data_IF_742605870615
#
_entry.id   IF_742605870615
#
_cell.length_a   1.000
_cell.length_b   1.000
_cell.length_c   1.000
_cell.angle_alpha   90.00
_cell.angle_beta   90.00
_cell.angle_gamma   90.00
#
_symmetry.space_group_name_H-M   'P 1'
#
loop_
_entity.id
_entity.type
_entity.pdbx_description
1 polymer ?
#
# COMPACT_ATOMS: atom_id res chain seq x y z
N UNK A 1 -20.15 16.88 63.36
CA UNK A 1 -19.69 17.92 63.41
C UNK A 1 -18.00 18.29 63.02
N UNK A 2 -17.37 18.81 62.55
CA UNK A 2 -15.84 19.51 62.53
C UNK A 2 -14.97 17.72 62.39
N UNK A 3 -14.13 17.63 61.03
CA UNK A 3 -12.41 17.89 60.46
C UNK A 3 -12.22 18.94 61.61
N UNK A 4 -10.62 18.44 61.62
CA UNK A 4 -9.91 18.81 60.90
C UNK A 4 -8.51 18.01 60.73
N UNK A 5 -8.03 17.93 59.70
CA UNK A 5 -6.34 17.48 59.30
C UNK A 5 -5.40 18.74 60.25
N UNK A 6 -4.22 17.61 60.18
CA UNK A 6 -3.06 18.09 60.80
C UNK A 6 -1.60 17.12 60.70
N UNK A 7 -1.31 17.58 59.30
CA UNK A 7 0.12 18.04 58.69
C UNK A 7 1.54 17.09 60.14
N UNK A 8 2.32 16.36 59.22
CA UNK A 8 3.61 16.00 59.49
C UNK A 8 4.27 16.88 58.90
N UNK A 9 5.64 16.89 59.49
CA UNK A 9 6.69 18.09 59.53
C UNK A 9 8.08 17.05 58.75
N UNK A 10 8.58 17.98 57.50
CA UNK A 10 10.20 17.55 57.26
C UNK A 10 11.03 17.71 58.54
N UNK A 11 12.05 16.97 58.14
CA UNK A 11 13.33 16.87 58.81
C UNK A 11 14.55 16.30 58.21
N UNK A 12 15.39 16.92 57.41
CA UNK A 12 16.37 16.23 56.76
C UNK A 12 17.63 15.66 57.72
N UNK A 13 18.22 14.93 57.06
CA UNK A 13 19.89 14.36 57.02
C UNK A 13 20.30 13.83 58.25
N UNK A 14 20.97 12.82 58.40
CA UNK A 14 21.99 12.45 58.05
C UNK A 14 22.62 11.26 57.70
N UNK A 15 23.23 10.53 57.03
CA UNK A 15 24.69 10.01 56.58
C UNK A 15 24.49 8.62 57.70
N UNK A 16 24.50 7.28 56.66
CA UNK A 16 25.96 7.06 56.22
C UNK A 16 25.54 5.41 55.83
N UNK A 17 26.42 5.17 54.63
CA UNK A 17 26.92 3.58 54.57
C UNK A 17 26.00 2.38 54.40
N UNK A 18 25.96 1.40 53.34
CA UNK A 18 25.39 0.39 52.80
C UNK A 18 26.04 -0.14 51.49
N UNK A 19 26.72 -0.62 50.92
CA UNK A 19 27.20 -1.18 49.95
C UNK A 19 26.49 -2.08 49.39
N UNK A 20 25.59 -2.45 48.87
CA UNK A 20 25.59 -3.69 48.00
C UNK A 20 25.07 -3.77 46.66
N UNK A 21 25.98 -4.41 45.88
CA UNK A 21 26.43 -4.33 44.55
C UNK A 21 24.79 -4.86 44.16
N UNK A 22 24.64 -4.11 42.82
CA UNK A 22 23.60 -4.53 41.53
C UNK A 22 24.18 -5.05 40.65
N UNK A 23 24.21 -6.11 40.03
CA UNK A 23 24.59 -6.95 38.79
C UNK A 23 24.00 -6.29 37.61
N UNK A 24 25.08 -5.89 36.84
CA UNK A 24 24.85 -5.20 35.54
C UNK A 24 24.96 -6.43 34.56
N UNK A 25 24.28 -6.92 34.18
CA UNK A 25 23.87 -8.32 33.13
C UNK A 25 24.07 -6.75 31.98
N UNK A 26 25.31 -7.16 31.35
CA UNK A 26 25.69 -6.25 29.87
C UNK A 26 24.83 -6.68 28.79
N UNK A 27 24.32 -5.37 28.49
CA UNK A 27 23.94 -5.10 27.14
C UNK A 27 24.93 -5.78 25.94
N UNK A 28 24.66 -6.56 25.39
CA UNK A 28 26.13 -7.08 24.26
C UNK A 28 25.87 -5.61 23.44
N UNK A 29 26.87 -5.54 22.80
CA UNK A 29 27.36 -3.72 21.93
C UNK A 29 26.78 -4.55 21.00
N UNK A 30 26.19 -3.44 20.20
CA UNK A 30 25.34 -3.50 18.89
C UNK A 30 26.76 -4.17 18.12
N UNK A 31 27.02 -4.43 17.15
CA UNK A 31 28.13 -4.84 16.07
C UNK A 31 28.36 -3.21 15.63
N UNK A 32 29.87 -3.33 15.75
CA UNK A 32 30.35 -1.95 15.58
C UNK A 32 30.30 -1.98 13.89
N UNK A 33 29.20 -0.49 13.60
CA UNK A 33 29.44 -0.54 12.23
C UNK A 33 30.47 0.05 11.35
N UNK A 34 31.68 -1.20 10.95
CA UNK A 34 32.61 -0.68 9.96
C UNK A 34 32.55 0.32 9.38
N UNK A 35 32.42 1.56 9.44
CA UNK A 35 32.68 3.39 8.80
C UNK A 35 33.44 3.11 7.74
N UNK A 36 32.64 2.64 6.36
CA UNK A 36 33.78 2.43 5.47
C UNK A 36 33.58 4.23 5.16
N UNK A 37 35.00 4.25 5.14
CA UNK A 37 35.30 5.66 4.30
C UNK A 37 34.97 5.98 2.49
N UNK A 38 34.96 4.97 2.39
CA UNK A 38 34.48 4.67 0.62
C UNK A 38 33.70 5.65 0.21
N UNK A 39 32.51 6.37 0.83
CA UNK A 39 31.69 7.37 0.64
C UNK A 39 32.57 8.63 0.34
N UNK A 40 33.55 8.92 0.59
CA UNK A 40 34.58 9.96 1.12
C UNK A 40 35.52 10.09 -0.71
N UNK A 41 35.79 8.50 -1.17
CA UNK A 41 36.70 8.51 -2.06
C UNK A 41 36.41 8.88 -3.53
N UNK A 42 34.87 9.21 -3.87
CA UNK A 42 34.32 9.48 -4.81
C UNK A 42 33.81 11.37 -4.64
N UNK A 43 34.97 11.75 -5.50
CA UNK A 43 34.57 13.48 -6.54
C UNK A 43 33.29 13.18 -6.76
N UNK A 44 32.31 14.25 -6.50
CA UNK A 44 31.04 14.63 -6.67
C UNK A 44 30.54 13.84 -7.72
N UNK A 45 30.02 12.63 -7.51
CA UNK A 45 29.88 12.11 -8.63
C UNK A 45 28.64 12.86 -9.26
N UNK A 46 28.56 13.28 -10.52
CA UNK A 46 27.62 13.85 -11.87
C UNK A 46 25.94 13.87 -10.93
N UNK A 47 25.35 14.73 -10.74
CA UNK A 47 24.32 15.12 -10.32
C UNK A 47 23.52 13.48 -10.70
N UNK A 48 22.88 12.95 -9.74
CA UNK A 48 22.15 11.46 -10.42
C UNK A 48 21.06 11.79 -11.31
N UNK A 49 21.26 11.38 -12.48
CA UNK A 49 20.28 10.98 -13.29
C UNK A 49 18.58 10.54 -12.85
N UNK A 50 18.02 11.15 -12.44
CA UNK A 50 16.50 10.49 -12.00
C UNK A 50 16.43 9.86 -13.55
N UNK A 51 16.50 8.44 -13.14
CA UNK A 51 15.55 7.47 -14.65
C UNK A 51 14.19 8.47 -14.80
N UNK A 52 13.92 7.53 -16.16
CA UNK A 52 12.53 8.23 -15.96
C UNK A 52 11.92 6.74 -16.62
N UNK A 53 11.06 6.49 -15.87
CA UNK A 53 10.01 4.63 -17.02
C UNK A 53 8.64 5.32 -16.53
N UNK A 54 7.52 4.81 -17.66
CA UNK A 54 6.41 5.12 -17.71
C UNK A 54 5.64 3.76 -17.87
N UNK A 55 4.48 4.09 -17.24
CA UNK A 55 3.48 3.06 -17.63
C UNK A 55 2.74 2.52 -19.07
N UNK A 56 2.26 1.54 -19.03
CA UNK A 56 1.53 1.29 -20.58
C UNK A 56 0.49 2.59 -20.48
N UNK A 57 -0.01 3.18 -21.28
CA UNK A 57 -1.23 3.52 -21.90
C UNK A 57 -1.89 2.74 -22.71
N UNK A 58 -3.09 2.83 -22.26
CA UNK A 58 -4.32 1.89 -23.03
C UNK A 58 -5.74 2.26 -23.03
N UNK A 59 -6.32 2.36 -23.99
CA UNK A 59 -7.82 2.51 -24.34
C UNK A 59 -8.41 1.31 -25.63
N UNK A 60 -8.72 0.67 -25.05
CA UNK A 60 -9.56 -0.57 -25.16
C UNK A 60 -10.95 -0.50 -25.55
N UNK A 61 -11.40 -1.58 -26.66
CA UNK A 61 -12.92 -1.66 -27.01
C UNK A 61 -13.62 -2.62 -26.01
N UNK A 62 -14.74 -2.49 -25.59
CA UNK A 62 -15.49 -3.49 -24.28
C UNK A 62 -16.62 -4.18 -25.58
N UNK A 63 -16.37 -5.14 -26.24
CA UNK A 63 -17.41 -5.78 -27.15
C UNK A 63 -18.56 -6.78 -26.19
N UNK A 64 -18.07 -7.17 -25.27
CA UNK A 64 -18.37 -8.22 -24.78
C UNK A 64 -19.40 -8.91 -23.20
N UNK A 65 -20.24 -9.31 -23.03
CA UNK A 65 -21.08 -9.19 -21.81
C UNK A 65 -20.47 -10.03 -20.96
N UNK A 66 -19.77 -11.37 -20.99
CA UNK A 66 -19.54 -12.39 -19.91
C UNK A 66 -18.44 -11.64 -19.39
N UNK A 67 -18.27 -12.07 -17.84
CA UNK A 67 -17.19 -11.37 -17.17
C UNK A 67 -16.42 -12.38 -16.65
N UNK A 68 -16.19 -13.62 -17.06
CA UNK A 68 -15.10 -14.00 -16.77
C UNK A 68 -14.11 -14.82 -17.59
N UNK A 69 -12.74 -15.97 -17.39
CA UNK A 69 -12.02 -16.38 -17.69
C UNK A 69 -12.34 -16.71 -19.59
N UNK A 70 -13.42 -17.15 -19.75
CA UNK A 70 -13.66 -17.51 -21.24
C UNK A 70 -13.19 -16.49 -22.23
N UNK A 71 -13.97 -15.15 -21.29
CA UNK A 71 -14.06 -14.16 -22.62
C UNK A 71 -12.55 -13.34 -22.37
N UNK A 72 -11.54 -14.05 -24.14
CA UNK A 72 -10.09 -13.39 -23.97
C UNK A 72 -9.93 -11.87 -24.05
N UNK A 73 -11.42 -10.94 -24.87
CA UNK A 73 -11.36 -10.33 -24.97
C UNK A 73 -11.65 -8.90 -23.35
N UNK A 74 -12.08 -9.26 -22.51
CA UNK A 74 -12.01 -8.89 -20.83
C UNK A 74 -10.86 -9.06 -20.34
N UNK A 75 -10.33 -10.67 -20.25
CA UNK A 75 -9.19 -10.81 -19.53
C UNK A 75 -7.79 -9.58 -20.32
N UNK A 76 -7.92 -9.72 -21.76
CA UNK A 76 -7.23 -8.38 -22.00
C UNK A 76 -7.35 -7.61 -21.86
N UNK A 77 -8.71 -6.73 -21.52
CA UNK A 77 -8.79 -5.36 -20.85
C UNK A 77 -8.59 -5.83 -19.50
N UNK A 78 -8.61 -6.53 -18.60
CA UNK A 78 -8.17 -6.62 -17.35
C UNK A 78 -6.58 -5.98 -17.17
N UNK A 79 -6.37 -7.36 -18.11
CA UNK A 79 -4.30 -7.34 -18.58
C UNK A 79 -3.94 -5.68 -18.19
N UNK A 80 -4.26 -5.39 -19.41
CA UNK A 80 -3.84 -3.91 -19.41
C UNK A 80 -4.42 -2.52 -18.76
N UNK A 81 -5.15 -2.58 -17.46
CA UNK A 81 -5.05 -2.18 -16.02
C UNK A 81 -4.70 -2.46 -15.16
N UNK A 82 -3.86 -3.74 -14.93
CA UNK A 82 -3.45 -4.49 -13.93
C UNK A 82 -2.10 -3.85 -13.16
N UNK A 83 -1.84 -3.33 -12.28
CA UNK A 83 -0.99 -2.77 -11.96
C UNK A 83 0.51 -3.89 -11.99
N UNK A 84 0.19 -4.90 -11.55
CA UNK A 84 1.36 -6.24 -12.08
C UNK A 84 1.92 -5.96 -13.34
N UNK A 85 1.06 -5.70 -14.17
CA UNK A 85 1.74 -5.30 -15.72
C UNK A 85 2.43 -4.32 -15.61
N UNK A 86 1.93 -3.00 -15.23
CA UNK A 86 2.87 -1.74 -15.33
C UNK A 86 3.56 -2.10 -14.75
N UNK A 87 4.04 -2.52 -13.29
CA UNK A 87 5.28 -2.97 -12.62
C UNK A 87 6.19 -3.82 -12.99
N UNK A 88 6.31 -4.54 -13.88
CA UNK A 88 6.48 -5.90 -15.04
C UNK A 88 7.22 -4.70 -16.13
N UNK A 89 6.99 -3.59 -16.75
CA UNK A 89 7.14 -2.90 -18.02
C UNK A 89 7.51 -1.75 -17.34
N UNK A 90 7.76 -1.18 -15.90
CA UNK A 90 8.81 0.09 -15.42
C UNK A 90 10.14 -0.90 -14.93
N UNK A 91 9.63 -2.29 -14.25
CA UNK A 91 10.82 -3.06 -14.13
C UNK A 91 11.71 -3.49 -15.60
N UNK A 92 11.41 -3.66 -16.64
CA UNK A 92 12.14 -3.99 -17.75
C UNK A 92 12.89 -2.42 -18.27
N UNK A 93 12.45 -1.08 -17.63
CA UNK A 93 13.09 -0.06 -18.30
C UNK A 93 14.29 0.05 -17.43
N UNK A 94 14.03 -0.11 -16.34
CA UNK A 94 15.13 0.32 -15.07
C UNK A 94 16.27 -1.33 -14.46
N UNK A 95 16.18 -2.28 -14.90
CA UNK A 95 16.96 -3.26 -14.86
C UNK A 95 17.95 -3.71 -15.48
N UNK A 96 19.10 -3.57 -15.09
CA UNK A 96 20.35 -3.31 -15.05
C UNK A 96 20.88 -2.13 -15.71
N UNK A 97 20.33 -0.87 -15.68
CA UNK A 97 20.36 0.09 -15.57
C UNK A 97 21.90 0.71 -14.36
N UNK A 98 22.62 1.31 -15.32
CA UNK A 98 23.82 2.21 -14.18
C UNK A 98 22.83 3.11 -12.78
N UNK A 99 21.42 3.80 -13.34
CA UNK A 99 20.87 4.69 -12.79
C UNK A 99 20.33 3.90 -11.21
N UNK A 100 20.49 2.66 -10.90
CA UNK A 100 19.85 2.16 -10.31
C UNK A 100 20.68 1.67 -9.33
N UNK A 101 22.27 1.68 -9.41
CA UNK A 101 23.42 1.76 -8.70
C UNK A 101 24.26 3.29 -8.43
N UNK A 102 23.28 4.31 -7.98
CA UNK A 102 23.92 5.04 -7.70
C UNK A 102 24.51 5.66 -6.58
N UNK A 103 23.94 4.79 -5.78
CA UNK A 103 24.36 4.67 -4.45
C UNK A 103 25.33 3.47 -4.01
N UNK A 104 26.36 3.75 -3.44
CA UNK A 104 27.44 2.96 -3.15
C UNK A 104 27.12 1.97 -2.46
N UNK A 105 26.08 1.69 -1.71
CA UNK A 105 25.63 0.89 -0.83
C UNK A 105 24.49 1.07 -0.39
N UNK A 106 23.66 0.13 -0.49
CA UNK A 106 22.36 -0.15 0.20
C UNK A 106 22.26 0.09 1.66
N UNK A 107 22.53 1.20 2.52
CA UNK A 107 22.22 1.46 3.55
C UNK A 107 20.95 2.67 4.10
N UNK A 108 20.21 2.30 4.74
CA UNK A 108 19.17 3.09 5.12
C UNK A 108 20.14 4.12 5.94
N UNK A 109 19.25 5.41 5.33
CA UNK A 109 19.94 6.92 6.21
C UNK A 109 18.37 7.43 6.51
N UNK A 110 17.79 6.66 7.89
CA UNK A 110 16.58 7.52 8.19
C UNK A 110 16.96 9.14 9.13
N UNK A 111 18.02 9.09 9.22
CA UNK A 111 18.73 11.23 9.73
C UNK A 111 18.43 11.78 8.36
N UNK A 112 18.98 11.44 7.46
CA UNK A 112 18.69 12.53 5.96
C UNK A 112 17.46 11.92 5.63
N UNK A 113 16.91 11.15 5.74
CA UNK A 113 15.19 11.65 5.56
C UNK A 113 14.67 12.54 6.44
N UNK A 114 14.89 12.65 7.80
CA UNK A 114 14.35 13.15 8.83
C UNK A 114 14.93 14.62 8.58
N UNK A 115 16.42 15.06 8.17
CA UNK A 115 16.51 15.81 7.91
C UNK A 115 16.20 17.24 6.24
N UNK A 116 16.00 16.32 5.29
CA UNK A 116 14.81 16.35 4.25
C UNK A 116 13.74 16.66 4.99
N UNK A 117 13.11 16.66 5.38
CA UNK A 117 11.53 17.25 5.67
C UNK A 117 11.09 16.67 7.25
N UNK A 118 11.89 17.72 8.22
CA UNK A 118 11.33 17.06 9.34
C UNK A 118 10.03 17.81 10.01
N UNK A 119 9.41 18.71 9.32
CA UNK A 119 8.24 19.18 9.42
C UNK A 119 7.75 18.68 8.33
N UNK A 120 6.35 18.15 8.59
CA UNK A 120 5.49 18.10 7.14
C UNK A 120 4.08 18.29 7.16
N UNK A 121 3.53 18.82 5.76
CA UNK A 121 2.30 18.67 5.90
C UNK A 121 1.37 17.66 5.30
N UNK A 122 0.51 16.87 6.40
CA UNK A 122 -0.57 16.27 5.90
C UNK A 122 -1.83 16.05 5.25
N UNK A 123 -2.21 15.99 3.55
CA UNK A 123 -3.01 16.38 3.13
C UNK A 123 -3.84 15.32 2.63
N UNK A 124 -4.90 15.18 3.26
CA UNK A 124 -6.14 14.44 3.37
C UNK A 124 -7.04 14.64 1.69
N UNK A 125 -6.92 14.02 0.53
CA UNK A 125 -7.52 14.03 -0.42
C UNK A 125 -9.12 14.65 -0.56
N UNK A 126 -9.89 13.97 0.14
CA UNK A 126 -10.96 14.16 0.29
C UNK A 126 -11.70 15.52 1.26
N UNK A 127 -10.77 15.45 1.86
CA UNK A 127 -10.91 16.80 3.04
C UNK A 127 -9.97 18.36 2.62
N UNK A 128 -10.22 18.27 1.44
CA UNK A 128 -8.42 19.60 1.30
C UNK A 128 -9.88 20.32 0.45
N UNK A 129 -10.35 21.32 0.46
CA UNK A 129 -11.07 22.39 0.15
C UNK A 129 -10.41 23.31 -1.07
N UNK A 130 -10.22 22.80 -2.16
CA UNK A 130 -9.86 23.54 -3.25
C UNK A 130 -10.36 25.05 -3.77
N UNK A 131 -10.17 25.60 -4.64
CA UNK A 131 -10.31 27.17 -5.12
C UNK A 131 -11.60 26.50 -6.42
N UNK A 132 -12.35 27.16 -6.77
CA UNK A 132 -13.19 26.73 -7.80
C UNK A 132 -12.80 26.38 -8.88
N UNK A 133 -12.77 24.97 -9.87
CA UNK A 133 -12.28 24.79 -10.75
C UNK A 133 -10.77 24.36 -10.83
N UNK A 134 -10.39 24.43 -9.61
CA UNK A 134 -8.72 23.58 -9.14
C UNK A 134 -9.07 21.95 -8.63
N UNK A 135 -7.89 21.21 -9.15
CA UNK A 135 -8.12 20.32 -8.46
C UNK A 135 -7.06 19.93 -7.59
N UNK A 136 -7.15 18.80 -6.48
CA UNK A 136 -6.53 18.51 -5.68
C UNK A 136 -4.62 18.71 -5.81
N UNK A 137 -3.88 17.94 -7.07
CA UNK A 137 -2.92 18.21 -6.67
C UNK A 137 -3.03 19.57 -7.17
N UNK A 138 -3.15 20.13 -7.90
CA UNK A 138 -2.64 21.49 -8.38
C UNK A 138 -3.15 22.65 -6.97
N UNK A 139 -3.38 22.46 -6.47
CA UNK A 139 -3.95 23.26 -5.25
C UNK A 139 -2.82 22.82 -4.33
N UNK A 140 -1.94 21.63 -4.30
CA UNK A 140 -0.44 20.95 -3.43
C UNK A 140 0.48 21.50 -4.49
N UNK A 141 0.37 21.51 -5.46
CA UNK A 141 1.57 22.60 -6.31
C UNK A 141 1.57 23.80 -6.53
N UNK A 142 0.35 24.75 -5.66
CA UNK A 142 0.61 26.43 -5.67
C UNK A 142 1.96 27.20 -4.90
N UNK A 143 2.91 27.36 -6.11
CA UNK A 143 3.96 28.29 -5.66
C UNK A 143 3.62 29.42 -4.32
N UNK A 144 2.77 29.88 -4.21
CA UNK A 144 2.31 30.76 -2.92
C UNK A 144 2.15 29.92 -1.88
N UNK A 145 1.85 29.08 -1.80
CA UNK A 145 1.46 27.94 -0.66
C UNK A 145 3.00 27.40 -0.24
N UNK A 146 3.81 26.82 -1.20
CA UNK A 146 5.20 26.66 -1.26
C UNK A 146 5.97 27.36 -0.84
N UNK A 147 5.94 28.97 -0.47
CA UNK A 147 6.66 29.85 -0.16
C UNK A 147 6.39 29.68 1.42
N UNK A 148 5.14 30.18 1.20
CA UNK A 148 4.51 30.35 2.67
C UNK A 148 4.69 28.85 3.83
N UNK A 149 4.56 27.91 3.41
CA UNK A 149 5.37 26.62 3.64
C UNK A 149 7.07 26.80 4.03
N UNK A 150 7.72 27.41 3.12
CA UNK A 150 8.81 28.06 3.63
C UNK A 150 8.78 28.71 4.57
N UNK A 151 8.80 29.99 4.69
CA UNK A 151 8.71 30.77 5.71
C UNK A 151 8.54 30.26 7.21
N UNK A 152 7.63 29.29 6.99
CA UNK A 152 7.25 28.68 8.44
C UNK A 152 7.52 27.48 8.59
N UNK A 153 8.60 27.25 7.83
CA UNK A 153 9.30 25.87 8.24
C UNK A 153 8.79 24.32 8.16
N UNK A 154 7.78 24.14 7.78
CA UNK A 154 7.08 23.08 6.60
C UNK A 154 8.09 22.55 5.58
N UNK A 155 8.48 21.54 5.33
CA UNK A 155 9.41 20.97 4.01
C UNK A 155 9.15 19.85 3.56
N UNK A 156 8.11 18.90 4.09
CA UNK A 156 7.40 18.03 3.49
C UNK A 156 6.00 18.01 3.54
N UNK A 157 5.03 17.63 1.96
CA UNK A 157 3.80 17.52 1.76
C UNK A 157 3.65 15.48 1.86
N UNK A 158 2.50 15.21 2.79
CA UNK A 158 2.26 13.65 2.40
C UNK A 158 0.72 14.08 1.65
N UNK A 159 0.11 13.25 0.46
CA UNK A 159 -0.78 13.94 -0.33
C UNK A 159 -1.77 12.86 -0.05
N UNK A 160 -1.54 11.65 0.75
CA UNK A 160 -2.58 11.04 1.13
C UNK A 160 -2.72 9.73 -0.13
N UNK A 161 -3.54 8.49 -0.63
CA UNK A 161 -3.65 8.24 -1.38
C UNK A 161 -4.27 8.75 -2.49
N UNK A 162 -3.64 8.92 -4.10
CA UNK A 162 -4.17 9.98 -4.86
C UNK A 162 -4.18 8.81 -5.84
N UNK A 163 -4.06 7.42 -5.86
CA UNK A 163 -4.19 6.76 -7.06
C UNK A 163 -5.64 6.36 -7.38
N UNK A 164 -5.97 5.93 -8.45
CA UNK A 164 -7.39 5.69 -8.95
C UNK A 164 -7.49 3.96 -7.99
N UNK A 165 -8.79 4.02 -7.11
CA UNK A 165 -9.02 3.39 -6.18
C UNK A 165 -10.60 2.82 -6.45
N UNK A 166 -10.85 1.73 -5.37
CA UNK A 166 -11.69 0.68 -5.74
C UNK A 166 -11.86 -0.69 -5.87
N UNK A 167 -12.66 -0.61 -7.19
CA UNK A 167 -12.71 -2.22 -7.86
C UNK A 167 -13.38 -1.89 -9.62
N UNK A 168 -13.65 -3.17 -9.64
CA UNK A 168 -14.41 -3.44 -11.15
C UNK A 168 -15.38 -4.16 -10.77
N UNK A 169 -16.58 -4.04 -11.41
CA UNK A 169 -17.71 -4.85 -11.77
C UNK A 169 -18.38 -4.83 -13.32
N UNK A 170 -18.13 -5.70 -14.06
CA UNK A 170 -18.02 -5.74 -15.28
C UNK A 170 -17.24 -4.73 -15.98
N UNK A 171 -17.11 -4.06 -16.90
CA UNK A 171 -16.38 -2.90 -17.65
C UNK A 171 -16.01 -1.55 -16.80
N UNK A 172 -16.99 -1.63 -15.47
CA UNK A 172 -17.63 -0.46 -14.70
C UNK A 172 -16.42 -0.31 -13.26
N UNK A 173 -15.88 0.62 -13.06
CA UNK A 173 -15.10 0.83 -12.09
C UNK A 173 -16.33 1.29 -10.96
N UNK A 174 -15.98 0.61 -9.46
CA UNK A 174 -16.70 0.96 -8.30
C UNK A 174 -16.08 1.65 -7.43
N UNK A 175 -16.82 2.67 -6.73
CA UNK A 175 -16.45 3.75 -5.57
C UNK A 175 -15.21 2.87 -5.02
N UNK A 176 -14.04 3.79 -4.81
CA UNK A 176 -13.23 3.04 -3.26
C UNK A 176 -14.45 2.76 -1.79
N UNK A 177 -13.74 1.87 -1.45
CA UNK A 177 -13.97 1.61 0.14
C UNK A 177 -13.58 2.28 1.14
N UNK A 178 -12.72 2.49 1.01
CA UNK A 178 -11.73 3.18 2.34
C UNK A 178 -10.82 4.11 1.62
N UNK A 179 -11.41 5.91 1.31
CA UNK A 179 -11.10 6.61 0.97
C UNK A 179 -9.42 6.52 0.37
N UNK A 180 -9.63 5.95 -1.07
CA UNK A 180 -8.28 5.42 -1.60
C UNK A 180 -7.55 4.62 -1.25
N UNK A 181 -7.51 4.63 -0.04
CA UNK A 181 -6.73 3.19 -0.20
C UNK A 181 -6.47 1.15 -0.34
N UNK A 182 -8.14 1.54 -1.12
CA UNK A 182 -7.84 0.24 -1.89
C UNK A 182 -7.69 0.67 -3.23
N UNK A 183 -6.14 1.07 -3.45
CA UNK A 183 -6.18 1.23 -5.13
C UNK A 183 -5.74 -0.14 -6.22
N UNK A 184 -6.60 0.37 -7.29
CA UNK A 184 -6.62 -0.39 -8.09
C UNK A 184 -5.89 -0.30 -9.66
N UNK A 185 -5.07 0.81 -9.43
CA UNK A 185 -4.11 1.34 -10.31
C UNK A 185 -2.90 1.89 -9.87
N UNK A 186 -1.79 2.24 -10.87
CA UNK A 186 -0.55 2.86 -10.54
C UNK A 186 -0.68 4.71 -11.33
N UNK A 187 -1.99 4.74 -12.01
CA UNK A 187 -2.43 5.93 -12.41
C UNK A 187 -3.28 7.04 -11.27
N UNK A 188 -3.07 8.15 -11.54
CA UNK A 188 -3.86 8.94 -10.64
C UNK A 188 -5.12 9.22 -10.99
N UNK A 189 -5.72 9.00 -9.58
CA UNK A 189 -7.45 8.81 -9.98
C UNK A 189 -7.76 10.87 -10.73
N UNK A 190 -8.44 10.74 -11.81
CA UNK A 190 -8.71 12.45 -12.37
C UNK A 190 -9.30 12.97 -11.46
N UNK A 191 -10.58 12.73 -10.36
CA UNK A 191 -10.68 13.09 -9.28
C UNK A 191 -9.93 14.21 -8.74
N UNK A 192 -8.83 13.56 -8.67
CA UNK A 192 -7.74 14.78 -7.87
C UNK A 192 -6.62 15.40 -8.84
N UNK A 193 -6.78 15.43 -9.84
CA UNK A 193 -6.46 15.75 -10.94
C UNK A 193 -5.13 14.72 -11.84
N UNK A 194 -4.28 15.50 -12.30
CA UNK A 194 -3.20 14.89 -13.29
C UNK A 194 -1.96 14.28 -13.01
N UNK A 195 -1.71 13.25 -13.13
CA UNK A 195 0.03 13.14 -13.22
C UNK A 195 0.52 14.35 -13.94
N UNK A 196 0.48 14.98 -14.72
CA UNK A 196 1.26 15.98 -15.01
C UNK A 196 1.06 17.17 -13.86
N UNK A 197 0.09 17.58 -13.44
CA UNK A 197 -0.27 18.37 -12.21
C UNK A 197 1.21 17.90 -10.79
N UNK A 198 0.97 16.39 -10.84
CA UNK A 198 1.35 15.92 -9.86
C UNK A 198 3.43 15.95 -10.05
N UNK A 199 3.47 15.80 -11.01
CA UNK A 199 5.00 16.02 -11.41
C UNK A 199 4.80 17.69 -11.14
N UNK A 200 4.44 18.77 -11.66
CA UNK A 200 4.48 20.53 -11.34
C UNK A 200 4.42 20.15 -9.84
N UNK A 201 3.73 19.56 -9.32
CA UNK A 201 4.10 19.67 -7.73
C UNK A 201 4.85 19.53 -7.25
N UNK A 202 5.52 18.49 -7.21
CA UNK A 202 6.95 17.84 -7.08
C UNK A 202 8.10 19.16 -7.71
N UNK A 203 8.21 19.24 -8.72
CA UNK A 203 8.75 20.63 -9.29
C UNK A 203 8.53 21.76 -8.06
N UNK A 204 8.06 22.38 -8.08
CA UNK A 204 7.21 23.43 -7.22
C UNK A 204 8.26 23.25 -5.75
N UNK A 205 7.87 21.80 -5.02
CA UNK A 205 8.31 21.49 -4.32
C UNK A 205 9.55 21.56 -3.88
N UNK A 206 10.75 21.18 -4.75
CA UNK A 206 12.19 21.13 -5.19
C UNK A 206 12.51 22.46 -5.26
N UNK A 207 11.39 23.72 -6.19
CA UNK A 207 11.88 24.98 -6.01
C UNK A 207 12.18 25.58 -4.54
N UNK A 208 11.54 24.88 -3.63
CA UNK A 208 11.37 25.56 -2.28
C UNK A 208 11.83 24.84 -1.34
N UNK A 209 12.85 24.25 -1.53
CA UNK A 209 13.68 23.08 -1.05
C UNK A 209 13.11 22.48 -0.19
N UNK A 210 11.80 22.16 -0.50
CA UNK A 210 10.77 20.55 -0.11
C UNK A 210 10.60 19.71 -0.83
N UNK A 211 10.04 18.48 -0.36
CA UNK A 211 9.65 17.46 -0.83
C UNK A 211 7.47 16.97 -0.88
N UNK A 212 7.72 16.25 -1.84
CA UNK A 212 6.31 15.16 -1.78
C UNK A 212 6.72 13.81 -1.53
N UNK A 213 5.74 13.92 -0.37
CA UNK A 213 5.48 12.04 -0.11
C UNK A 213 4.05 11.55 -0.49
N UNK A 214 4.81 10.38 -1.36
CA UNK A 214 3.29 9.58 -1.89
C UNK A 214 3.25 8.72 -1.44
N UNK A 215 1.74 8.28 -1.05
CA UNK A 215 1.60 7.04 -0.61
C UNK A 215 1.47 5.89 -1.30
N UNK A 216 2.23 4.81 -0.29
CA UNK A 216 2.20 2.95 -0.66
C UNK A 216 1.66 2.36 0.21
N UNK A 217 0.61 1.34 -0.26
CA UNK A 217 -0.40 0.60 0.70
C UNK A 217 0.10 -0.75 0.08
N UNK A 218 0.93 -1.05 0.96
CA UNK A 218 1.65 -2.58 0.84
C UNK A 218 0.62 -4.20 1.14
N UNK A 219 -0.36 -3.68 2.23
CA UNK A 219 -0.80 -4.85 3.12
C UNK A 219 -2.06 -5.38 1.65
N UNK A 220 -2.75 -4.31 0.78
CA UNK A 220 -3.55 -4.62 0.01
C UNK A 220 -3.52 -3.87 -1.13
N UNK A 221 -4.30 -4.34 -2.05
CA UNK A 221 -5.13 -3.52 -2.94
C UNK A 221 -6.54 -3.35 -3.04
N UNK A 222 -7.26 -2.49 -3.80
CA UNK A 222 -8.64 -2.58 -3.93
C UNK A 222 -8.96 -3.98 -5.07
N UNK A 223 -10.39 -4.35 -5.13
CA UNK A 223 -11.08 -5.07 -6.11
C UNK A 223 -10.79 -4.95 -7.42
N UNK A 224 -9.71 -4.76 -7.97
CA UNK A 224 -9.31 -4.37 -9.36
C UNK A 224 -9.13 -5.33 -10.50
N UNK A 225 -8.46 -4.82 -11.39
CA UNK A 225 -7.71 -6.19 -12.38
C UNK A 225 -7.20 -6.75 -11.94
N UNK A 226 -6.19 -6.60 -11.10
CA UNK A 226 -5.09 -7.63 -10.51
C UNK A 226 -6.18 -8.92 -9.56
N UNK A 227 -6.76 -8.55 -8.93
CA UNK A 227 -8.15 -9.24 -8.02
C UNK A 227 -8.94 -9.89 -8.97
N UNK A 228 -9.25 -9.30 -10.21
CA UNK A 228 -10.63 -10.26 -11.07
C UNK A 228 -9.26 -11.12 -12.16
N UNK A 229 -8.01 -11.04 -12.45
CA UNK A 229 -7.42 -11.53 -12.91
C UNK A 229 -6.97 -12.88 -11.91
N UNK A 230 -6.69 -12.60 -10.69
CA UNK A 230 -6.48 -13.80 -9.83
C UNK A 230 -7.76 -14.30 -9.89
N UNK A 231 -9.16 -14.08 -9.60
CA UNK A 231 -10.05 -15.17 -9.62
C UNK A 231 -10.39 -16.00 -10.72
N UNK A 232 -9.99 -15.44 -12.27
CA UNK A 232 -9.58 -16.11 -13.28
C UNK A 232 -8.70 -17.26 -13.50
N UNK A 233 -7.63 -17.57 -12.32
CA UNK A 233 -6.45 -18.30 -12.02
C UNK A 233 -5.60 -17.74 -13.58
N UNK A 234 -5.46 -16.36 -13.77
CA UNK A 234 -4.96 -16.04 -15.20
C UNK A 234 -3.01 -15.88 -14.32
N UNK A 235 -2.50 -17.23 -14.75
CA UNK A 235 -1.02 -16.93 -14.34
C UNK A 235 -0.32 -16.81 -13.65
N UNK A 236 0.55 -15.93 -12.83
CA UNK A 236 0.65 -15.67 -11.34
C UNK A 236 -0.36 -14.39 -10.53
N UNK A 237 -1.14 -14.38 -11.51
CA UNK A 237 -1.88 -13.09 -10.02
C UNK A 237 -2.53 -13.55 -9.27
N UNK A 238 -3.17 -15.25 -8.80
CA UNK A 238 -3.48 -15.25 -8.21
C UNK A 238 -2.19 -15.40 -6.88
N UNK A 239 -1.31 -15.62 -7.09
CA UNK A 239 0.28 -15.24 -6.06
C UNK A 239 0.27 -13.84 -5.68
N UNK A 240 -0.53 -12.88 -6.12
CA UNK A 240 -0.60 -11.31 -5.55
C UNK A 240 -1.52 -11.63 -4.36
N UNK A 241 -2.16 -12.47 -3.93
CA UNK A 241 -3.09 -12.34 -2.76
C UNK A 241 -2.89 -13.88 -1.96
N UNK A 242 -3.28 -13.76 -0.44
CA UNK A 242 -3.48 -14.84 -0.26
C UNK A 242 -5.07 -15.69 0.13
N UNK A 243 -5.02 -15.91 -1.36
CA UNK A 243 -6.10 -16.93 -1.87
C UNK A 243 -5.99 -18.26 -2.13
N UNK A 244 -6.95 -19.31 -1.63
CA UNK A 244 -7.35 -20.34 -1.87
C UNK A 244 -7.63 -20.94 -2.88
N UNK A 245 -7.74 -21.73 -3.79
CA UNK A 245 -9.14 -22.14 -4.68
C UNK A 245 -9.50 -23.17 -4.03
N UNK A 246 -10.55 -23.57 -3.14
CA UNK A 246 -11.37 -24.50 -2.21
C UNK A 246 -11.96 -25.38 -3.42
N UNK A 247 -11.48 -26.91 -3.64
CA UNK A 247 -11.86 -27.89 -4.31
C UNK A 247 -13.31 -28.07 -4.26
N UNK A 248 -13.76 -28.56 -5.61
CA UNK A 248 -15.38 -28.67 -5.36
C UNK A 248 -15.98 -29.45 -4.73
N UNK A 249 -15.26 -30.57 -4.51
CA UNK A 249 -15.57 -31.61 -3.20
C UNK A 249 -16.35 -31.11 -1.86
N UNK A 250 -15.76 -29.79 -1.18
CA UNK A 250 -15.07 -29.45 -0.10
C UNK A 250 -16.38 -28.17 -0.54
N UNK A 251 -16.81 -27.57 -1.58
CA UNK A 251 -17.79 -26.15 -1.33
C UNK A 251 -19.21 -26.68 -0.29
N UNK A 252 -19.56 -27.53 0.25
CA UNK A 252 -20.26 -27.49 1.24
C UNK A 252 -19.73 -26.64 2.65
N UNK A 253 -18.17 -26.50 2.57
CA UNK A 253 -18.14 -26.27 3.55
C UNK A 253 -17.75 -24.00 3.61
N UNK A 254 -18.30 -23.90 2.61
CA UNK A 254 -18.49 -22.42 2.11
C UNK A 254 -19.95 -22.09 2.03
N UNK A 255 -20.36 -20.73 2.50
CA UNK A 255 -22.03 -20.16 2.70
C UNK A 255 -22.04 -19.88 1.10
N UNK A 256 -23.19 -19.89 0.69
CA UNK A 256 -23.82 -19.16 -0.43
C UNK A 256 -23.03 -17.56 -0.64
N UNK A 257 -23.39 -16.89 -1.69
CA UNK A 257 -22.90 -16.03 -2.34
C UNK A 257 -24.35 -14.86 -2.48
N UNK A 258 -24.63 -14.17 -1.54
CA UNK A 258 -25.88 -13.31 -1.94
C UNK A 258 -25.76 -12.67 -3.70
N UNK A 259 -27.01 -13.38 -4.44
CA UNK A 259 -27.04 -12.37 -5.62
C UNK A 259 -26.88 -10.69 -5.67
N UNK A 260 -25.98 -10.92 -6.74
CA UNK A 260 -24.99 -9.37 -6.99
C UNK A 260 -24.06 -9.21 -6.43
N UNK A 261 -23.57 -9.97 -5.21
CA UNK A 261 -22.73 -10.00 -4.38
C UNK A 261 -21.52 -10.82 -5.20
N UNK A 262 -19.84 -10.42 -5.24
CA UNK A 262 -18.70 -10.86 -5.80
C UNK A 262 -18.10 -11.82 -4.52
N UNK A 263 -18.45 -11.58 -3.97
CA UNK A 263 -18.12 -12.24 -2.51
C UNK A 263 -19.05 -12.14 -1.12
N UNK A 264 -18.29 -13.18 0.10
CA UNK A 264 -19.57 -12.76 1.44
C UNK A 264 -18.23 -13.12 2.34
N UNK A 265 -18.28 -12.68 3.29
CA UNK A 265 -17.47 -12.87 4.31
C UNK A 265 -18.05 -14.15 5.02
N UNK A 266 -16.75 -14.92 5.52
CA UNK A 266 -17.02 -16.02 6.27
C UNK A 266 -17.88 -16.08 7.62
N UNK A 267 -18.20 -16.61 8.27
CA UNK A 267 -19.04 -16.61 9.56
C UNK A 267 -17.84 -17.70 10.12
N UNK A 268 -17.73 -17.49 12.05
CA UNK A 268 -16.90 -18.04 12.58
C UNK A 268 -16.89 -19.96 12.47
N UNK A 269 -17.70 -19.77 12.07
CA UNK A 269 -17.95 -21.78 12.00
C UNK A 269 -17.08 -22.12 10.75
N UNK A 270 -17.95 -20.75 9.73
CA UNK A 270 -17.15 -21.83 8.38
C UNK A 270 -15.81 -21.51 8.34
N UNK A 271 -14.92 -20.39 8.85
CA UNK A 271 -13.51 -19.85 9.02
C UNK A 271 -12.90 -21.55 10.18
N UNK A 272 -13.63 -21.76 10.86
CA UNK A 272 -13.44 -22.79 11.72
C UNK A 272 -13.38 -24.14 10.94
N UNK A 273 -14.02 -24.78 10.02
CA UNK A 273 -14.23 -25.73 8.94
C UNK A 273 -13.26 -25.73 8.34
N UNK A 274 -12.89 -24.31 7.55
CA UNK A 274 -11.94 -24.80 6.90
C UNK A 274 -10.64 -24.87 7.43
N UNK A 275 -10.34 -24.45 8.44
CA UNK A 275 -9.28 -24.22 9.32
C UNK A 275 -8.75 -25.74 9.51
N UNK A 276 -9.80 -26.81 10.02
CA UNK A 276 -9.60 -27.84 10.14
C UNK A 276 -9.70 -28.72 9.08
N UNK A 277 -10.34 -28.36 8.05
CA UNK A 277 -9.68 -28.80 6.43
C UNK A 277 -8.55 -28.81 5.89
N UNK A 278 -7.66 -28.27 6.84
CA UNK A 278 -6.27 -27.41 6.08
C UNK A 278 -6.55 -26.06 5.43
N UNK A 279 -7.11 -25.88 5.00
CA UNK A 279 -7.10 -24.57 3.55
C UNK A 279 -6.47 -23.46 4.27
N UNK A 280 -6.88 -22.67 5.24
CA UNK A 280 -6.59 -21.74 5.52
C UNK A 280 -5.77 -21.75 7.08
N UNK A 281 -5.49 -20.81 7.75
CA UNK A 281 -4.94 -21.02 8.83
C UNK A 281 -5.88 -20.26 9.96
N UNK A 282 -7.34 -20.14 9.74
CA UNK A 282 -8.21 -19.73 10.22
C UNK A 282 -8.12 -18.01 10.86
N UNK A 283 -8.59 -18.04 12.13
CA UNK A 283 -8.32 -16.76 12.86
C UNK A 283 -7.54 -16.30 13.27
N UNK A 284 -7.24 -15.26 12.54
CA UNK A 284 -5.99 -14.01 12.83
C UNK A 284 -6.19 -13.21 14.32
N UNK A 285 -5.00 -12.87 14.60
CA UNK A 285 -5.17 -12.25 16.27
C UNK A 285 -5.66 -11.39 16.63
N UNK A 286 -6.28 -10.39 15.38
CA UNK A 286 -6.98 -9.34 15.69
C UNK A 286 -7.87 -9.37 14.39
N UNK A 287 -9.07 -9.02 14.19
CA UNK A 287 -10.20 -8.68 12.92
C UNK A 287 -10.45 -7.35 13.36
N UNK A 288 -10.05 -6.37 12.52
CA UNK A 288 -9.97 -4.89 12.09
C UNK A 288 -11.33 -4.60 11.69
N UNK A 289 -12.08 -3.54 12.39
CA UNK A 289 -13.39 -3.01 11.51
C UNK A 289 -14.52 -4.44 11.58
N UNK A 290 -14.47 -5.13 12.86
CA UNK A 290 -15.45 -5.40 13.23
C UNK A 290 -16.47 -5.52 13.30
N UNK A 291 -17.62 -5.89 12.56
CA UNK A 291 -18.66 -5.72 12.60
C UNK A 291 -19.99 -7.03 12.14
N UNK A 292 -20.67 -7.13 13.54
CA UNK A 292 -21.45 -8.36 13.24
C UNK A 292 -22.62 -8.09 11.60
N UNK A 293 -22.51 -9.57 11.40
CA UNK A 293 -23.34 -9.75 10.21
C UNK A 293 -22.60 -9.50 9.37
N UNK A 294 -21.49 -8.24 8.93
CA UNK A 294 -20.92 -7.82 7.96
C UNK A 294 -19.48 -8.23 7.56
N UNK A 295 -18.79 -8.12 8.78
CA UNK A 295 -17.10 -8.73 8.79
C UNK A 295 -17.07 -8.89 10.06
N UNK A 296 -17.26 -10.52 10.52
CA UNK A 296 -16.63 -11.28 11.67
C UNK A 296 -15.68 -11.80 11.24
N UNK A 297 -15.10 -12.49 10.75
CA UNK A 297 -13.60 -12.85 10.12
C UNK A 297 -12.89 -11.87 9.27
N UNK A 298 -11.10 -12.30 9.04
CA UNK A 298 -10.90 -12.05 8.38
C UNK A 298 -10.87 -12.55 6.48
N UNK A 299 -12.01 -13.40 6.65
CA UNK A 299 -11.82 -14.36 5.63
C UNK A 299 -12.59 -14.33 4.54
N UNK A 300 -12.91 -14.31 3.67
CA UNK A 300 -14.02 -14.07 2.56
C UNK A 300 -14.00 -14.80 1.62
N UNK A 301 -15.12 -15.42 0.63
CA UNK A 301 -15.19 -16.00 -0.37
C UNK A 301 -16.07 -15.96 -1.44
N UNK A 302 -15.56 -15.63 -2.43
CA UNK A 302 -15.80 -15.33 -4.27
C UNK A 302 -17.10 -16.06 -4.22
N UNK A 303 -18.13 -15.79 -4.91
CA UNK A 303 -19.13 -16.06 -5.98
C UNK A 303 -18.25 -17.81 -6.83
N UNK A 304 -19.19 -18.36 -7.58
CA UNK A 304 -18.26 -19.44 -8.66
C UNK A 304 -18.00 -18.39 -9.65
N UNK A 305 -16.43 -18.63 -10.00
CA UNK A 305 -16.17 -17.77 -10.91
C UNK A 305 -15.31 -18.68 -12.16
N UNK A 306 -15.92 -18.95 -13.46
CA UNK A 306 -14.98 -19.60 -14.45
C UNK A 306 -13.43 -19.17 -15.00
N UNK A 307 -12.70 -19.62 -14.88
CA UNK A 307 -11.15 -19.90 -14.68
C UNK A 307 -10.92 -19.36 -16.57
N UNK A 308 -9.75 -18.74 -16.77
CA UNK A 308 -8.83 -18.73 -18.38
C UNK A 308 -9.27 -20.40 -19.02
N UNK A 309 -9.27 -21.37 -18.08
CA UNK A 309 -9.34 -22.82 -18.39
C UNK A 309 -10.38 -23.39 -18.90
N UNK A 310 -11.23 -22.71 -18.29
CA UNK A 310 -12.94 -23.02 -18.48
C UNK A 310 -13.36 -23.92 -16.96
N UNK A 311 -12.04 -24.31 -15.89
CA UNK A 311 -12.74 -24.33 -14.51
C UNK A 311 -13.32 -23.39 -13.79
N UNK A 312 -14.57 -24.20 -13.04
CA UNK A 312 -14.79 -23.48 -12.22
C UNK A 312 -14.39 -22.95 -10.75
N UNK A 313 -14.13 -21.91 -10.54
CA UNK A 313 -13.51 -21.80 -8.93
C UNK A 313 -14.47 -21.39 -7.96
N UNK A 314 -13.80 -21.50 -6.90
CA UNK A 314 -14.17 -20.47 -5.48
C UNK A 314 -13.10 -20.03 -4.94
N UNK A 315 -12.62 -18.70 -4.44
CA UNK A 315 -11.71 -18.62 -3.77
C UNK A 315 -11.67 -18.24 -2.51
N UNK A 316 -11.10 -18.87 -1.42
CA UNK A 316 -11.22 -18.23 0.30
C UNK A 316 -10.23 -17.47 0.12
N UNK A 317 -10.17 -15.69 0.52
CA UNK A 317 -9.21 -14.92 0.36
C UNK A 317 -8.88 -14.26 1.42
N UNK A 318 -7.70 -13.87 2.55
CA UNK A 318 -7.67 -13.05 3.32
C UNK A 318 -7.91 -11.32 2.96
N UNK A 319 -8.72 -10.68 3.54
CA UNK A 319 -8.96 -8.83 3.79
C UNK A 319 -8.24 -9.35 5.22
N UNK A 320 -7.36 -8.23 5.61
CA UNK A 320 -7.30 -7.73 7.15
C UNK A 320 -8.21 -6.27 7.23
N UNK A 321 -8.11 -5.44 6.86
CA UNK A 321 -9.14 -4.77 6.28
C UNK A 321 -10.61 -4.81 5.70
N UNK A 322 -11.30 -4.10 4.88
CA UNK A 322 -12.89 -4.09 4.47
C UNK A 322 -12.22 -5.19 3.57
N UNK A 323 -13.86 -6.08 3.25
CA UNK A 323 -13.74 -7.71 2.19
C UNK A 323 -13.50 -6.16 0.55
N UNK A 324 -13.48 -5.46 0.35
CA UNK A 324 -13.27 -4.82 -0.97
C UNK A 324 -11.04 -4.92 -0.99
N UNK A 325 -10.49 -4.62 0.35
CA UNK A 325 -9.21 -4.77 0.47
C UNK A 325 -8.56 -6.11 0.90
N UNK A 326 -8.43 -7.06 -0.42
CA UNK A 326 -7.58 -8.28 -0.24
C UNK A 326 -6.55 -8.17 0.07
N UNK A 327 -6.26 -8.73 0.79
CA UNK A 327 -4.26 -8.90 1.49
C UNK A 327 -3.42 -9.46 0.53
N UNK A 328 -2.23 -8.61 0.33
CA UNK A 328 -0.96 -8.83 -0.60
C UNK A 328 -0.70 -10.12 -0.36
N UNK A 329 0.06 -11.25 -0.60
CA UNK A 329 0.99 -12.04 -0.42
C UNK A 329 2.40 -11.89 -0.48
N UNK A 330 2.97 -11.39 0.35
CA UNK A 330 3.98 -11.62 0.20
C UNK A 330 5.45 -12.80 0.49
N UNK A 331 4.50 -13.98 0.44
CA UNK A 331 5.16 -15.18 1.11
C UNK A 331 5.26 -15.90 -0.66
N UNK A 332 4.61 -15.86 -1.31
CA UNK A 332 4.21 -16.69 -2.67
C UNK A 332 5.43 -16.46 -3.69
N UNK A 333 6.03 -17.86 -3.85
CA UNK A 333 6.94 -18.33 -4.51
C UNK A 333 6.56 -17.30 -6.08
N UNK A 334 6.32 -16.97 -6.56
CA UNK A 334 6.23 -15.99 -8.06
C UNK A 334 6.70 -14.29 -7.66
N UNK A 335 6.53 -13.90 -6.41
CA UNK A 335 6.88 -12.38 -6.02
C UNK A 335 6.23 -11.62 -6.62
N UNK A 336 4.83 -12.07 -7.19
CA UNK A 336 3.79 -11.14 -7.39
C UNK A 336 3.56 -9.74 -6.74
N UNK A 337 2.90 -10.07 -5.48
CA UNK A 337 2.61 -8.79 -4.70
C UNK A 337 3.94 -8.18 -4.36
N UNK A 338 5.46 -8.72 -3.98
CA UNK A 338 6.46 -7.61 -4.01
C UNK A 338 6.37 -6.90 -5.60
N UNK A 339 6.58 -7.50 -6.42
CA UNK A 339 6.94 -6.92 -8.02
C UNK A 339 6.03 -5.82 -8.25
N UNK A 340 4.66 -6.21 -7.65
CA UNK A 340 3.36 -4.85 -7.95
C UNK A 340 3.85 -3.95 -7.14
N UNK A 341 4.22 -3.99 -5.97
CA UNK A 341 4.63 -3.04 -4.70
C UNK A 341 5.49 -2.67 -4.60
N UNK A 342 6.91 -3.01 -5.43
CA UNK A 342 7.96 -2.15 -5.51
C UNK A 342 7.78 -1.33 -7.12
N UNK A 343 7.25 -2.30 -8.26
CA UNK A 343 6.79 -1.22 -8.88
C UNK A 343 5.88 -0.13 -8.75
N UNK A 344 5.16 0.13 -7.74
CA UNK A 344 4.42 1.14 -7.81
C UNK A 344 5.26 2.00 -6.89
N UNK A 345 6.15 1.90 -6.25
CA UNK A 345 7.33 2.88 -5.59
C UNK A 345 8.11 3.19 -6.56
N UNK A 346 8.60 2.52 -7.30
CA UNK A 346 9.43 3.14 -8.77
C UNK A 346 9.06 4.12 -9.56
N UNK A 347 7.45 3.64 -9.96
CA UNK A 347 6.65 4.75 -10.39
C UNK A 347 6.23 6.17 -10.23
N UNK A 348 6.48 6.31 -8.60
CA UNK A 348 6.39 7.42 -7.85
C UNK A 348 7.39 7.99 -7.92
N UNK A 349 8.44 7.03 -7.63
CA UNK A 349 9.83 7.99 -7.26
C UNK A 349 10.87 8.44 -8.90
N UNK A 350 10.38 7.94 -10.09
CA UNK A 350 11.02 7.79 -11.00
C UNK A 350 10.19 7.98 -12.51
N UNK A 351 8.82 8.26 -12.17
CA UNK A 351 7.77 9.18 -12.86
C UNK A 351 7.04 10.10 -12.77
N UNK A 352 6.64 10.39 -11.13
CA UNK A 352 5.89 11.29 -10.56
C UNK A 352 7.00 11.95 -9.71
N UNK A 353 7.98 12.03 -9.37
CA UNK A 353 9.04 12.41 -9.25
C UNK A 353 9.20 12.70 -7.92
N UNK A 354 8.63 11.77 -6.97
CA UNK A 354 8.62 11.88 -5.18
C UNK A 354 10.25 11.79 -4.63
N UNK A 355 10.15 11.73 -3.39
CA UNK A 355 11.25 11.64 -2.78
C UNK A 355 12.18 12.99 -3.04
#
# INVERSE_FOLDING_TARGET
MREPDTSERISESDAAAGNGEVDQNAAEPAPELDVTFDEQFFAARPKALRPIARRRQFVGDRPSFEFDGRNAAYVDWLRNQAMLGDANTLARQLSGQASMWQNSYAHPNPRAAVERASVWFTAYPLSFITRTGQSFLSALGDPAMWKAFREIGIRGIHTGPVKLAGGISGWSHTPSVDGHFDRISMAIDPVFGTEDEFRRMCEVAAEHDGTVIDDIVPGHTGKGADFRLAEMNFRDYPGIYHMVDIPEEDWNLLPDVPEGADSVNLSPDAEQALQKAGYIIGRLQRVIFYEPGVKETNWSVTRPIVDTTGKTRRWVYLHYFKAGQPSINWLDPTFAGMRLVVGDALHSLVDLGTG
#
